data_IF_850109089953
#
_entry.id   IF_850109089953
#
_cell.length_a   1.000
_cell.length_b   1.000
_cell.length_c   1.000
_cell.angle_alpha   90.00
_cell.angle_beta   90.00
_cell.angle_gamma   90.00
#
_symmetry.space_group_name_H-M   'P 1'
#
loop_
_entity.id
_entity.type
_entity.pdbx_description
1 polymer ?
#
# COMPACT_ATOMS: atom_id res chain seq x y z
N UNK A 1 -8.17 25.85 -13.27
CA UNK A 1 -7.07 26.35 -14.16
C UNK A 1 -5.58 26.09 -13.42
N UNK A 2 -5.56 25.66 -11.85
CA UNK A 2 -4.18 25.50 -11.41
C UNK A 2 -4.31 24.10 -11.28
N UNK A 3 -4.68 23.41 -11.20
CA UNK A 3 -4.17 22.10 -11.12
C UNK A 3 -4.06 21.71 -12.91
N UNK A 4 -5.06 22.11 -13.87
CA UNK A 4 -4.69 21.95 -15.33
C UNK A 4 -3.04 22.27 -15.61
N UNK A 5 -2.51 23.53 -14.97
CA UNK A 5 -1.07 24.34 -15.21
C UNK A 5 -0.24 23.19 -14.47
N UNK A 6 -0.50 22.74 -13.20
CA UNK A 6 0.65 21.90 -12.50
C UNK A 6 0.72 20.57 -13.33
N UNK A 7 -0.25 20.15 -13.99
CA UNK A 7 0.36 18.72 -14.83
C UNK A 7 0.04 18.99 -16.42
N UNK A 8 0.09 19.55 -17.19
CA UNK A 8 0.02 20.51 -18.39
C UNK A 8 1.35 21.42 -18.49
N UNK A 9 2.16 21.03 -19.24
CA UNK A 9 3.89 21.68 -19.60
C UNK A 9 3.90 21.69 -20.96
N UNK A 10 4.22 22.68 -20.89
CA UNK A 10 4.97 22.42 -22.76
C UNK A 10 4.13 21.36 -23.80
N UNK A 11 2.97 21.48 -23.57
CA UNK A 11 2.16 20.99 -24.36
C UNK A 11 2.17 18.93 -24.40
N UNK A 12 2.59 18.86 -23.06
CA UNK A 12 3.05 17.92 -22.37
C UNK A 12 2.13 17.30 -21.12
N UNK A 13 1.30 16.13 -21.10
CA UNK A 13 0.74 15.96 -19.74
C UNK A 13 1.21 15.05 -18.66
N UNK A 14 1.96 15.52 -17.57
CA UNK A 14 2.27 14.59 -16.58
C UNK A 14 1.35 13.99 -15.99
N UNK A 15 1.12 12.50 -16.17
CA UNK A 15 0.22 11.81 -15.42
C UNK A 15 0.50 11.32 -14.26
N UNK A 16 1.84 11.55 -13.98
CA UNK A 16 2.22 10.76 -12.41
C UNK A 16 2.45 9.39 -12.25
N UNK A 17 2.29 8.84 -13.38
CA UNK A 17 2.39 7.50 -13.79
C UNK A 17 3.98 7.24 -14.15
N UNK A 18 4.87 6.30 -13.87
CA UNK A 18 5.70 5.79 -14.13
C UNK A 18 5.76 4.41 -15.06
N UNK A 19 6.72 4.75 -16.48
CA UNK A 19 6.43 3.37 -17.18
C UNK A 19 7.87 3.14 -17.48
N UNK A 20 8.38 2.05 -18.24
CA UNK A 20 9.55 2.16 -19.01
C UNK A 20 8.77 1.62 -20.41
N UNK A 21 9.96 1.53 -21.81
CA UNK A 21 10.06 1.17 -22.64
C UNK A 21 10.50 0.18 -23.04
N UNK A 22 10.47 -1.13 -23.59
CA UNK A 22 10.85 -2.45 -24.24
C UNK A 22 10.08 -2.82 -25.20
N UNK A 23 11.12 -3.13 -26.30
CA UNK A 23 10.60 -3.39 -27.52
C UNK A 23 9.55 -2.98 -28.04
N UNK A 24 10.07 -1.44 -28.41
CA UNK A 24 8.76 -1.00 -28.77
C UNK A 24 7.08 -0.81 -27.70
N UNK A 25 7.43 -1.70 -26.81
CA UNK A 25 5.87 -1.46 -25.97
C UNK A 25 6.03 -0.58 -24.74
N UNK A 26 5.01 0.13 -24.35
CA UNK A 26 5.25 0.56 -23.10
C UNK A 26 4.53 -0.04 -22.03
N UNK A 27 5.32 -0.02 -20.76
CA UNK A 27 4.75 -0.83 -19.17
C UNK A 27 4.58 0.05 -18.23
N UNK A 28 3.61 0.31 -18.19
CA UNK A 28 2.99 1.04 -16.68
C UNK A 28 4.16 0.29 -15.40
N UNK A 29 4.58 0.72 -14.57
CA UNK A 29 5.00 0.21 -13.28
C UNK A 29 4.15 0.76 -12.19
N UNK A 30 3.88 1.76 -12.33
CA UNK A 30 2.74 2.46 -11.29
C UNK A 30 2.96 3.94 -10.90
N UNK A 31 2.55 4.61 -9.44
CA UNK A 31 2.33 6.16 -9.32
C UNK A 31 4.19 6.54 -8.87
N UNK A 32 4.23 7.49 -9.01
CA UNK A 32 5.68 8.16 -8.58
C UNK A 32 5.81 8.09 -6.96
N UNK A 33 4.19 8.61 -7.09
CA UNK A 33 4.01 9.35 -5.43
C UNK A 33 3.44 8.59 -4.51
N UNK A 34 3.52 6.91 -5.09
CA UNK A 34 3.13 5.86 -4.05
C UNK A 34 4.65 4.82 -3.87
N UNK A 35 5.40 5.19 -4.76
CA UNK A 35 7.05 4.62 -4.62
C UNK A 35 7.16 4.27 -3.14
N UNK A 36 7.26 3.18 -2.76
CA UNK A 36 7.93 3.25 -1.14
C UNK A 36 9.23 3.41 -1.59
N UNK A 37 10.19 4.81 -0.99
CA UNK A 37 11.89 4.58 -0.85
C UNK A 37 12.16 4.20 0.36
N UNK A 38 12.59 3.25 0.97
CA UNK A 38 13.16 2.76 2.14
C UNK A 38 14.60 2.58 1.83
N UNK A 39 16.09 3.00 2.71
CA UNK A 39 16.99 3.37 2.91
C UNK A 39 17.92 3.05 1.10
N UNK A 40 17.48 3.90 0.04
CA UNK A 40 17.70 4.02 -0.69
C UNK A 40 16.75 3.12 -1.99
N UNK A 41 16.38 2.11 -1.20
CA UNK A 41 15.90 1.31 -2.53
C UNK A 41 13.92 1.55 -2.55
N UNK A 42 13.72 1.49 -3.88
CA UNK A 42 12.27 1.69 -4.44
C UNK A 42 11.71 0.30 -4.32
N UNK A 43 10.86 0.27 -3.74
CA UNK A 43 9.77 -0.94 -3.64
C UNK A 43 8.48 -0.37 -4.01
N UNK A 44 7.40 -1.07 -5.15
CA UNK A 44 6.62 -0.86 -5.22
C UNK A 44 5.27 -1.15 -4.79
N UNK A 45 4.35 -0.68 -4.20
CA UNK A 45 3.12 -0.72 -3.15
C UNK A 45 2.59 -2.56 -3.66
N UNK A 46 2.19 -1.98 -5.29
CA UNK A 46 1.52 -3.31 -6.00
C UNK A 46 2.08 -4.72 -5.95
N UNK A 47 3.78 -4.57 -5.85
CA UNK A 47 4.28 -5.87 -5.59
C UNK A 47 3.64 -6.56 -4.31
N UNK A 48 3.90 -5.45 -3.45
CA UNK A 48 3.78 -6.22 -2.03
C UNK A 48 2.32 -6.54 -1.79
N UNK A 49 1.69 -5.73 -2.13
CA UNK A 49 0.08 -6.08 -2.43
C UNK A 49 -0.11 -7.51 -2.66
N UNK A 50 -0.10 -7.64 -4.35
CA UNK A 50 -0.11 -8.62 -5.12
C UNK A 50 0.70 -10.10 -4.22
N UNK A 51 1.82 -10.07 -3.75
CA UNK A 51 2.37 -11.07 -2.59
C UNK A 51 1.79 -11.57 -1.43
N UNK A 52 1.13 -10.24 -1.50
CA UNK A 52 -0.09 -11.05 -0.14
C UNK A 52 -1.13 -11.44 -0.35
N UNK A 53 -1.17 -10.89 -1.49
CA UNK A 53 -3.23 -11.26 -2.05
C UNK A 53 -2.77 -12.50 -2.65
N UNK A 54 -1.58 -13.37 -2.65
CA UNK A 54 -2.02 -14.45 -2.97
C UNK A 54 -2.15 -15.52 -1.53
N UNK A 55 -1.78 -14.76 -0.44
CA UNK A 55 -2.10 -15.50 0.76
C UNK A 55 -3.66 -16.22 0.99
N UNK A 56 -4.40 -17.15 1.62
CA UNK A 56 -5.95 -17.10 0.88
C UNK A 56 -6.60 -16.58 1.49
N UNK A 57 -8.00 -16.49 1.21
CA UNK A 57 -9.25 -15.45 1.27
C UNK A 57 -8.73 -13.82 1.12
N UNK A 58 -8.01 -13.12 0.24
CA UNK A 58 -8.16 -11.94 0.33
C UNK A 58 -8.45 -11.54 -1.20
N UNK A 59 -8.95 -10.55 -1.50
CA UNK A 59 -9.72 -9.81 -2.70
C UNK A 59 -9.10 -8.84 -3.39
N UNK A 60 -8.77 -8.31 -4.53
CA UNK A 60 -8.30 -7.46 -4.89
C UNK A 60 -8.89 -5.70 -4.15
N UNK A 61 -7.76 -5.35 -3.88
CA UNK A 61 -7.87 -3.70 -2.73
C UNK A 61 -8.34 -4.27 -1.72
N UNK A 62 -8.31 -5.48 -0.83
CA UNK A 62 -8.27 -5.59 0.58
C UNK A 62 -7.08 -5.35 0.65
N UNK A 63 -6.16 -5.13 0.71
CA UNK A 63 -4.67 -4.97 1.28
C UNK A 63 -4.05 -3.17 0.81
N UNK A 64 -3.65 -2.16 1.21
CA UNK A 64 -3.17 -1.00 1.20
C UNK A 64 -1.80 -0.72 1.64
N UNK A 65 -0.45 -0.59 0.94
CA UNK A 65 0.86 -1.09 1.24
C UNK A 65 1.27 0.88 1.20
N UNK A 66 2.08 0.95 2.12
CA UNK A 66 2.79 2.41 1.54
C UNK A 66 4.04 2.93 2.80
N UNK A 67 4.73 4.02 2.66
CA UNK A 67 5.99 4.09 3.63
C UNK A 67 4.98 4.59 5.28
N UNK A 68 5.41 4.21 6.50
CA UNK A 68 5.31 5.35 7.16
C UNK A 68 6.72 5.69 8.26
N UNK A 69 6.65 6.62 8.86
CA UNK A 69 7.52 7.03 9.48
C UNK A 69 7.82 6.37 11.00
N UNK A 70 8.18 5.09 11.38
CA UNK A 70 8.13 4.68 12.86
C UNK A 70 8.48 6.01 14.15
N UNK A 71 8.10 5.33 15.44
CA UNK A 71 8.46 6.21 16.34
C UNK A 71 9.85 6.09 16.50
N UNK A 72 10.81 5.37 16.19
CA UNK A 72 12.36 5.73 16.16
C UNK A 72 13.03 6.80 15.03
N UNK A 73 11.49 7.12 14.25
CA UNK A 73 12.41 7.71 12.81
C UNK A 73 12.66 6.94 11.95
N UNK A 74 12.37 5.80 11.75
CA UNK A 74 12.63 5.32 10.53
C UNK A 74 11.72 4.85 9.57
N UNK A 75 12.17 5.34 8.76
CA UNK A 75 11.36 4.98 7.37
C UNK A 75 10.68 3.10 7.26
N UNK A 76 9.35 2.78 7.46
CA UNK A 76 9.44 1.34 6.86
C UNK A 76 7.70 1.43 6.24
N UNK A 77 7.52 -0.16 5.67
CA UNK A 77 6.27 -0.10 4.91
C UNK A 77 5.68 -0.80 5.83
N UNK A 78 4.31 0.09 6.13
CA UNK A 78 3.62 -0.33 6.25
C UNK A 78 1.94 -0.73 5.32
N UNK A 79 1.40 -1.47 5.69
CA UNK A 79 0.45 -2.56 5.48
C UNK A 79 -1.30 -2.62 5.89
N UNK A 80 -1.81 -1.76 5.46
CA UNK A 80 -3.47 -2.39 6.35
C UNK A 80 -3.92 -3.85 5.21
N UNK A 81 -4.29 -4.30 6.07
CA UNK A 81 -5.15 -5.43 5.44
C UNK A 81 -6.67 -5.73 6.23
N UNK A 82 -7.48 -5.77 5.51
CA UNK A 82 -9.20 -6.27 5.56
C UNK A 82 -9.20 -7.37 5.85
N UNK A 83 -9.35 -7.69 7.45
CA UNK A 83 -9.45 -8.58 8.49
C UNK A 83 -11.03 -9.35 7.99
N UNK A 84 -11.50 -10.65 7.68
CA UNK A 84 -12.49 -10.89 8.02
C UNK A 84 -13.03 -11.89 9.23
N UNK A 85 -12.31 -12.54 9.64
CA UNK A 85 -11.86 -13.28 10.77
C UNK A 85 -12.34 -13.04 11.67
N UNK A 86 -12.86 -13.57 12.87
CA UNK A 86 -13.57 -12.93 14.23
C UNK A 86 -12.20 -13.55 15.24
N UNK A 87 -11.32 -14.73 14.74
CA UNK A 87 -11.16 -15.82 15.46
C UNK A 87 -9.76 -14.97 16.13
N UNK A 88 -9.33 -14.63 17.20
CA UNK A 88 -7.91 -13.70 17.31
C UNK A 88 -6.47 -14.43 16.96
N UNK A 89 -7.00 -15.70 17.36
CA UNK A 89 -5.58 -16.70 16.92
C UNK A 89 -5.02 -16.66 15.10
N UNK A 90 -6.00 -16.81 14.44
CA UNK A 90 -6.34 -16.52 13.22
C UNK A 90 -5.37 -15.35 12.75
N UNK A 91 -6.15 -14.10 13.16
CA UNK A 91 -5.82 -12.98 12.84
C UNK A 91 -4.52 -12.21 13.43
N UNK A 92 -3.67 -13.31 14.34
CA UNK A 92 -2.28 -13.17 14.96
C UNK A 92 -1.08 -13.83 13.39
N UNK A 93 -1.82 -15.14 13.46
CA UNK A 93 -1.07 -16.10 12.36
C UNK A 93 -0.98 -15.53 10.95
N UNK A 94 -2.21 -15.13 10.56
CA UNK A 94 -2.08 -14.05 9.09
C UNK A 94 -1.52 -12.80 9.47
N UNK A 95 -1.16 -11.87 10.07
CA UNK A 95 -0.33 -10.57 10.61
C UNK A 95 1.14 -11.64 10.89
N UNK A 96 1.65 -12.38 11.32
CA UNK A 96 2.93 -13.08 11.11
C UNK A 96 3.01 -13.58 9.19
N UNK A 97 2.32 -14.28 9.41
CA UNK A 97 2.45 -14.37 7.70
C UNK A 97 2.85 -13.64 6.83
N UNK A 98 2.60 -12.35 6.77
CA UNK A 98 1.86 -10.94 6.28
C UNK A 98 3.75 -10.81 6.13
N UNK A 99 4.01 -10.69 7.48
CA UNK A 99 4.98 -9.43 7.82
C UNK A 99 6.48 -10.87 7.34
N UNK A 100 6.35 -12.07 7.47
CA UNK A 100 6.91 -12.74 6.53
C UNK A 100 7.54 -12.26 5.72
N UNK A 101 6.00 -12.66 4.70
CA UNK A 101 5.96 -12.34 2.90
C UNK A 101 6.61 -11.26 2.99
N UNK A 102 6.55 -9.98 3.55
CA UNK A 102 6.69 -8.72 3.15
C UNK A 102 8.46 -8.82 3.61
N UNK A 103 8.58 -8.92 4.38
CA UNK A 103 10.44 -9.22 4.69
C UNK A 103 11.07 -10.30 3.78
N UNK A 104 10.40 -11.28 2.96
CA UNK A 104 10.62 -11.96 2.28
C UNK A 104 11.24 -10.85 0.58
N UNK A 105 10.65 -9.84 0.39
CA UNK A 105 10.30 -9.17 -0.37
C UNK A 105 10.89 -8.09 -0.82
N UNK A 106 10.83 -7.26 0.50
CA UNK A 106 11.31 -5.90 0.88
C UNK A 106 13.16 -6.40 1.50
N UNK A 107 13.26 -7.33 2.22
CA UNK A 107 14.41 -7.14 3.32
C UNK A 107 14.17 -6.64 4.62
N UNK A 108 13.22 -6.24 4.51
CA UNK A 108 12.60 -5.17 5.99
C UNK A 108 11.41 -5.52 7.06
N UNK A 109 11.49 -5.60 7.92
CA UNK A 109 10.80 -5.95 8.73
C UNK A 109 9.26 -4.65 8.46
N UNK A 110 7.96 -5.01 8.68
CA UNK A 110 6.80 -3.76 8.19
C UNK A 110 5.89 -4.02 9.29
N UNK A 111 4.99 -2.64 9.24
CA UNK A 111 3.96 -2.76 10.16
C UNK A 111 2.84 -3.03 9.50
N UNK A 112 1.97 -4.27 10.24
CA UNK A 112 1.18 -4.85 9.69
C UNK A 112 0.35 -4.26 10.56
N UNK A 113 -1.25 -4.14 10.08
CA UNK A 113 -2.63 -3.79 10.35
C UNK A 113 -3.37 -4.30 10.27
N UNK A 114 -4.32 -4.88 10.93
CA UNK A 114 -5.35 -5.80 10.15
C UNK A 114 -6.72 -4.47 10.81
N UNK A 115 -7.82 -4.47 9.61
CA UNK A 115 -8.87 -3.32 9.73
C UNK A 115 -9.77 -4.11 9.59
N UNK A 116 -10.55 -3.67 9.51
CA UNK A 116 -11.96 -4.17 9.48
C UNK A 116 -12.58 -4.12 7.96
N UNK A 117 -13.42 -5.21 7.41
CA UNK A 117 -13.64 -4.55 6.02
C UNK A 117 -14.45 -3.69 6.07
N UNK A 118 -14.20 -3.45 4.08
CA UNK A 118 -14.54 -1.79 3.82
C UNK A 118 -14.09 -0.73 4.21
N UNK A 119 -13.11 -0.87 5.42
CA UNK A 119 -12.49 0.23 5.89
C UNK A 119 -11.47 0.82 4.81
N UNK A 120 -11.05 0.18 3.80
CA UNK A 120 -10.16 1.06 2.92
C UNK A 120 -10.77 1.80 1.95
N UNK A 121 -10.25 2.97 1.71
CA UNK A 121 -10.72 4.38 0.74
C UNK A 121 -10.81 3.86 -0.83
N UNK A 122 -11.81 4.06 -1.40
CA UNK A 122 -11.91 3.52 -3.03
C UNK A 122 -12.27 4.94 -3.37
N UNK A 123 -11.77 5.26 -4.98
CA UNK A 123 -11.86 6.07 -5.52
C UNK A 123 -13.22 6.15 -6.43
N UNK A 124 -14.05 6.93 -6.66
CA UNK A 124 -15.15 6.86 -7.58
C UNK A 124 -15.35 6.27 -8.45
N UNK A 125 -14.36 5.15 -8.94
CA UNK A 125 -14.11 4.10 -10.01
C UNK A 125 -14.05 3.25 -8.89
N UNK A 126 -13.99 3.23 -8.12
CA UNK A 126 -13.92 2.17 -7.01
C UNK A 126 -12.65 1.04 -6.83
N UNK A 127 -11.35 1.58 -7.18
CA UNK A 127 -10.35 1.71 -7.49
C UNK A 127 -9.89 2.24 -5.70
N UNK A 128 -8.82 1.22 -5.03
CA UNK A 128 -7.88 1.33 -3.82
C UNK A 128 -7.50 2.86 -4.16
N UNK A 129 -7.40 4.18 -3.10
CA UNK A 129 -6.70 4.90 -2.45
C UNK A 129 -6.08 4.70 -1.56
N UNK A 130 -4.69 4.86 -2.34
CA UNK A 130 -3.45 4.36 -0.87
C UNK A 130 -3.10 5.56 -0.46
N UNK A 131 -3.22 6.71 -0.95
CA UNK A 131 -2.81 8.36 -0.44
C UNK A 131 -3.90 8.68 0.58
N UNK A 132 -5.25 8.50 0.03
CA UNK A 132 -5.91 8.50 1.05
C UNK A 132 -5.93 7.38 2.17
N UNK A 133 -5.68 6.16 2.02
CA UNK A 133 -5.17 5.20 2.81
C UNK A 133 -4.69 5.90 4.56
N UNK A 134 -3.29 6.05 3.72
CA UNK A 134 -2.48 6.43 4.65
C UNK A 134 -2.81 7.35 5.49
N UNK A 135 -3.22 8.47 4.48
CA UNK A 135 -3.66 10.07 5.10
C UNK A 135 -4.64 9.83 6.40
N UNK A 136 -5.61 8.52 6.14
CA UNK A 136 -6.81 8.28 7.20
C UNK A 136 -5.80 7.69 8.78
N UNK A 137 -4.93 6.89 8.27
CA UNK A 137 -4.61 5.79 9.07
C UNK A 137 -3.06 6.92 10.15
N UNK A 138 -2.67 7.78 9.39
CA UNK A 138 -1.99 8.82 10.31
C UNK A 138 -2.45 9.79 10.78
N UNK A 139 -3.60 10.05 10.51
CA UNK A 139 -4.84 10.96 11.00
C UNK A 139 -5.32 10.08 12.18
N UNK A 140 -5.59 8.71 12.65
CA UNK A 140 -6.01 7.93 13.64
C UNK A 140 -7.71 7.72 13.50
N UNK A 141 -8.12 7.95 12.10
CA UNK A 141 -9.80 7.37 11.60
C UNK A 141 -9.61 6.26 11.27
N UNK A 142 -8.27 5.34 10.78
CA UNK A 142 -8.36 4.38 10.55
C UNK A 142 -8.02 3.25 11.82
N UNK A 143 -8.74 2.54 12.20
CA UNK A 143 -8.59 1.74 13.40
C UNK A 143 -7.96 0.52 13.47
N UNK A 144 -7.34 0.29 13.71
CA UNK A 144 -6.57 -1.47 13.40
C UNK A 144 -7.56 -2.03 14.41
N UNK A 145 -7.44 -3.63 14.31
CA UNK A 145 -8.22 -4.39 14.94
C UNK A 145 -7.10 -4.62 15.90
N UNK A 146 -7.71 -4.52 18.10
CA UNK A 146 -6.85 -4.79 18.59
C UNK A 146 -6.55 -6.48 18.53
N UNK A 147 -5.14 -6.63 18.66
CA UNK A 147 -4.79 -8.19 18.77
C UNK A 147 -4.54 -8.38 20.40
N UNK A 148 -4.94 -7.32 21.19
CA UNK A 148 -4.40 -7.86 22.49
C UNK A 148 -4.68 -9.04 22.94
N UNK A 149 -4.10 -9.87 23.54
CA UNK A 149 -4.58 -11.02 23.84
C UNK A 149 -5.11 -11.35 25.61
#
# INVERSE_FOLDING_TARGET
PEATAACLKDGWLDTGDMAYMKDGSLYIVGRAKDMIIINGKNHWPQDIEWAIEQLPGFKAGDIAAFSVTTPSGEEAPAVLVQCRTSCNDERIKLRDAIKTKVKAITGMSCVVELVPPRTLPRTSSGKLSRAKAKKLYLAGEIVPIDLAA
#
